data_IF_471543317489
#
_entry.id   IF_471543317489
#
_cell.length_a   1.000
_cell.length_b   1.000
_cell.length_c   1.000
_cell.angle_alpha   90.00
_cell.angle_beta   90.00
_cell.angle_gamma   90.00
#
_symmetry.space_group_name_H-M   'P 1'
#
loop_
_entity.id
_entity.type
_entity.pdbx_description
1 polymer ?
#
# COMPACT_ATOMS: atom_id res chain seq x y z
N UNK A 1 -37.34 12.51 -22.00
CA UNK A 1 -36.00 13.03 -22.13
C UNK A 1 -34.62 13.16 -20.55
N UNK A 2 -35.30 13.63 -19.77
CA UNK A 2 -34.48 13.30 -18.66
C UNK A 2 -34.68 12.11 -17.92
N UNK A 3 -35.73 11.13 -18.20
CA UNK A 3 -35.68 9.59 -17.28
C UNK A 3 -34.65 9.02 -18.19
N UNK A 4 -34.58 9.23 -19.49
CA UNK A 4 -33.87 8.23 -20.29
C UNK A 4 -32.11 9.18 -20.27
N UNK A 5 -31.98 10.32 -19.78
CA UNK A 5 -30.46 10.35 -19.20
C UNK A 5 -30.12 10.32 -17.98
N UNK A 6 -30.93 10.19 -16.94
CA UNK A 6 -31.18 9.61 -15.85
C UNK A 6 -30.74 8.13 -15.83
N UNK A 7 -31.12 6.80 -16.93
CA UNK A 7 -30.95 5.57 -16.54
C UNK A 7 -29.88 5.70 -16.98
N UNK A 8 -29.58 6.31 -18.70
CA UNK A 8 -28.11 6.21 -19.22
C UNK A 8 -26.94 6.50 -17.69
N UNK A 9 -27.07 6.97 -16.84
CA UNK A 9 -26.41 7.39 -16.35
C UNK A 9 -25.88 6.32 -15.18
N UNK A 10 -27.25 6.05 -14.58
CA UNK A 10 -27.02 4.47 -13.69
C UNK A 10 -26.40 3.05 -14.61
N UNK A 11 -26.73 3.48 -15.96
CA UNK A 11 -26.20 2.26 -16.99
C UNK A 11 -24.89 2.40 -16.91
N UNK A 12 -24.04 3.40 -17.32
CA UNK A 12 -23.29 4.25 -17.48
C UNK A 12 -22.27 3.54 -15.78
N UNK A 13 -22.79 3.92 -14.56
CA UNK A 13 -22.32 3.90 -13.49
C UNK A 13 -21.91 2.29 -13.01
N UNK A 14 -23.29 1.28 -13.31
CA UNK A 14 -23.44 -0.47 -12.95
C UNK A 14 -21.80 -0.62 -14.35
N UNK A 15 -21.95 -0.08 -15.33
CA UNK A 15 -20.54 -1.14 -16.08
C UNK A 15 -19.43 -0.53 -15.46
N UNK A 16 -19.34 0.80 -15.23
CA UNK A 16 -17.96 0.98 -13.99
C UNK A 16 -18.09 -0.02 -13.16
N UNK A 17 -18.47 -0.20 -12.44
CA UNK A 17 -19.03 -1.10 -11.00
C UNK A 17 -18.35 -2.25 -11.47
N UNK A 18 -18.98 -2.73 -12.42
CA UNK A 18 -19.10 -3.83 -13.02
C UNK A 18 -17.38 -4.28 -13.20
N UNK A 19 -16.54 -3.21 -14.38
CA UNK A 19 -15.95 -3.34 -14.30
C UNK A 19 -14.48 -3.05 -13.11
N UNK A 20 -14.70 -2.25 -12.45
CA UNK A 20 -14.33 -2.67 -11.49
C UNK A 20 -14.05 -4.06 -10.53
N UNK A 21 -15.53 -4.23 -10.33
CA UNK A 21 -15.47 -5.44 -9.55
C UNK A 21 -14.83 -7.02 -10.20
N UNK A 22 -15.66 -6.74 -11.65
CA UNK A 22 -14.58 -7.77 -12.54
C UNK A 22 -16.01 -8.83 -12.83
N UNK A 23 -15.99 -8.93 -13.51
CA UNK A 23 -17.01 -9.78 -13.32
C UNK A 23 -16.73 -10.71 -12.59
N UNK A 24 -15.85 -10.41 -11.70
CA UNK A 24 -14.98 -10.70 -11.26
C UNK A 24 -14.68 -10.00 -9.65
N UNK A 25 -15.04 -10.63 -8.90
CA UNK A 25 -14.82 -10.76 -7.68
C UNK A 25 -13.37 -10.08 -6.96
N UNK A 26 -12.80 -10.75 -8.09
CA UNK A 26 -11.45 -11.16 -8.15
C UNK A 26 -10.55 -9.50 -8.08
N UNK A 27 -11.01 -8.89 -8.21
CA UNK A 27 -10.44 -7.00 -7.95
C UNK A 27 -11.06 -6.48 -6.83
N UNK A 28 -11.86 -7.00 -5.95
CA UNK A 28 -12.49 -6.75 -5.03
C UNK A 28 -11.33 -7.12 -3.93
N UNK A 29 -11.39 -8.83 -4.45
CA UNK A 29 -10.57 -9.47 -3.46
C UNK A 29 -8.97 -9.62 -3.29
N UNK A 30 -8.45 -9.33 -4.31
CA UNK A 30 -7.21 -8.53 -3.99
C UNK A 30 -6.86 -7.39 -3.45
N UNK A 31 -7.88 -6.17 -3.56
CA UNK A 31 -8.47 -4.81 -2.91
C UNK A 31 -8.20 -5.31 -1.55
N UNK A 32 -9.16 -6.14 -1.32
CA UNK A 32 -9.12 -6.13 0.27
C UNK A 32 -7.83 -7.31 0.50
N UNK A 33 -7.27 -8.08 -0.12
CA UNK A 33 -5.78 -8.49 0.94
C UNK A 33 -4.87 -7.57 0.76
N UNK A 34 -4.69 -6.57 -0.28
CA UNK A 34 -3.84 -5.85 -0.29
C UNK A 34 -3.94 -4.95 1.16
N UNK A 35 -5.14 -4.71 1.22
CA UNK A 35 -5.76 -3.66 2.29
C UNK A 35 -5.62 -3.97 3.20
N UNK A 36 -5.75 -5.17 4.00
CA UNK A 36 -5.40 -6.45 5.13
C UNK A 36 -4.24 -6.17 5.27
N UNK A 37 -2.77 -6.37 4.47
CA UNK A 37 -1.51 -6.60 4.37
C UNK A 37 -1.16 -4.67 5.28
N UNK A 38 -1.72 -3.97 4.41
CA UNK A 38 -1.34 -2.70 4.88
C UNK A 38 -2.01 -2.21 6.50
N UNK A 39 -2.96 -2.78 6.96
CA UNK A 39 -3.93 -2.18 8.13
C UNK A 39 -3.20 -2.93 9.27
N UNK A 40 -1.88 -2.77 9.56
CA UNK A 40 -1.45 -3.32 10.57
C UNK A 40 -0.18 -1.96 11.30
N UNK A 41 -0.07 -1.85 12.46
CA UNK A 41 0.65 -0.69 13.04
C UNK A 41 1.34 -0.67 12.74
N UNK A 42 2.66 -2.28 12.47
CA UNK A 42 3.85 -2.09 12.54
C UNK A 42 4.33 -2.13 11.20
N UNK A 43 3.43 -2.64 10.16
CA UNK A 43 3.46 -2.44 8.56
C UNK A 43 3.67 -0.83 8.12
N UNK A 44 2.54 -0.26 8.96
CA UNK A 44 2.15 1.05 9.05
C UNK A 44 3.44 2.10 8.33
N UNK A 45 3.98 2.05 10.22
CA UNK A 45 4.84 2.54 10.81
C UNK A 45 6.12 2.36 9.85
N UNK A 46 6.57 1.21 9.08
CA UNK A 46 7.60 1.11 8.22
C UNK A 46 7.37 1.44 6.86
N UNK A 47 5.92 2.19 6.09
CA UNK A 47 5.67 2.18 5.35
C UNK A 47 5.69 3.91 5.22
N UNK A 48 5.11 4.38 6.34
CA UNK A 48 5.59 5.29 6.30
C UNK A 48 7.15 5.91 6.79
N UNK A 49 7.86 5.32 7.38
CA UNK A 49 9.00 5.64 7.17
C UNK A 49 9.96 5.72 5.91
N UNK A 50 9.73 4.44 4.81
CA UNK A 50 9.96 4.34 4.27
C UNK A 50 9.77 4.94 2.92
N UNK A 51 8.52 5.89 2.91
CA UNK A 51 7.87 7.03 2.25
C UNK A 51 9.03 7.98 1.77
N UNK A 52 10.27 8.01 2.76
CA UNK A 52 10.96 9.17 3.10
C UNK A 52 11.85 9.01 2.15
N UNK A 53 12.33 7.42 1.76
CA UNK A 53 13.24 6.98 0.73
C UNK A 53 13.62 5.49 1.11
N UNK A 54 14.92 5.03 0.65
CA UNK A 54 15.50 4.08 1.17
C UNK A 54 16.31 4.08 2.04
N UNK A 55 15.77 2.90 3.24
CA UNK A 55 16.17 3.24 4.46
C UNK A 55 17.10 1.37 4.47
N UNK A 56 17.94 1.13 5.28
CA UNK A 56 18.66 -0.08 5.76
C UNK A 56 17.37 -0.48 7.16
N UNK A 57 17.87 -2.03 7.29
CA UNK A 57 16.71 -2.16 8.98
C UNK A 57 17.03 -1.34 9.76
N UNK A 58 18.77 -1.41 9.99
CA UNK A 58 19.05 -0.61 10.87
C UNK A 58 18.18 0.99 11.33
N UNK A 59 17.99 1.55 9.87
CA UNK A 59 17.47 2.95 10.02
C UNK A 59 16.27 2.72 10.50
N UNK A 60 15.35 1.58 9.84
CA UNK A 60 14.11 1.17 10.21
C UNK A 60 13.75 1.00 11.39
N UNK A 61 14.87 0.15 12.50
CA UNK A 61 14.93 -0.17 13.96
C UNK A 61 14.62 1.15 14.41
N UNK A 62 15.43 2.12 14.21
CA UNK A 62 16.11 3.59 14.95
C UNK A 62 14.69 4.34 14.76
N UNK A 63 13.91 4.32 13.63
CA UNK A 63 12.71 5.68 13.12
C UNK A 63 11.26 4.64 13.94
N UNK A 64 11.39 3.39 13.78
CA UNK A 64 10.08 2.39 14.06
C UNK A 64 10.00 2.33 15.58
N UNK A 65 11.36 1.81 16.07
CA UNK A 65 11.21 1.14 17.39
C UNK A 65 11.08 -0.28 17.10
N UNK A 66 10.89 -0.73 16.53
CA UNK A 66 10.35 -2.33 16.05
C UNK A 66 11.45 -3.07 16.12
N UNK A 67 11.77 -4.35 16.65
CA UNK A 67 12.85 -4.84 16.55
C UNK A 67 13.73 -5.70 15.12
N UNK A 68 14.49 -5.81 14.99
CA UNK A 68 15.14 -6.14 13.80
C UNK A 68 14.06 -7.73 13.47
N UNK A 69 13.84 -8.64 14.21
CA UNK A 69 13.36 -9.61 14.11
C UNK A 69 11.41 -9.89 13.72
N UNK A 70 11.17 -8.69 14.38
CA UNK A 70 10.06 -8.07 13.97
C UNK A 70 9.66 -7.31 12.52
N UNK A 71 10.64 -6.46 12.13
CA UNK A 71 11.14 -6.14 11.30
C UNK A 71 11.21 -7.31 9.62
N UNK A 72 12.55 -7.93 9.83
CA UNK A 72 12.35 -9.02 9.19
C UNK A 72 11.56 -9.83 9.19
N UNK A 73 10.55 -9.65 9.24
CA UNK A 73 8.95 -10.61 9.27
C UNK A 73 8.26 -9.77 8.39
N UNK A 74 8.24 -8.40 8.97
CA UNK A 74 7.05 -7.60 7.90
C UNK A 74 7.65 -7.14 6.97
N UNK A 75 8.78 -7.16 7.02
CA UNK A 75 9.61 -6.50 5.50
C UNK A 75 9.47 -7.88 4.36
N UNK A 76 9.78 -9.08 4.95
CA UNK A 76 9.70 -10.43 3.89
C UNK A 76 7.75 -10.59 3.20
N UNK A 77 7.17 -9.98 4.44
CA UNK A 77 5.64 -10.42 3.59
C UNK A 77 5.38 -9.05 2.31
N UNK A 78 5.49 -7.83 3.00
CA UNK A 78 5.77 -6.34 2.53
C UNK A 78 6.16 -7.16 0.86
N UNK A 79 7.41 -7.08 1.11
CA UNK A 79 8.30 -7.77 -0.47
C UNK A 79 7.73 -8.64 -1.12
N UNK A 80 6.98 -9.93 -0.30
CA UNK A 80 6.32 -10.81 -1.04
C UNK A 80 4.87 -10.70 -1.83
N UNK A 81 4.56 -9.66 -1.30
CA UNK A 81 3.50 -8.88 -2.26
C UNK A 81 3.75 -7.73 -2.80
N UNK A 82 4.93 -7.78 -3.51
CA UNK A 82 5.75 -6.47 -4.04
C UNK A 82 5.43 -4.82 -3.91
N UNK A 83 5.29 -4.57 -2.52
CA UNK A 83 4.63 -3.58 -1.72
C UNK A 83 6.24 -2.67 -1.98
N UNK A 84 7.46 -3.60 -1.07
CA UNK A 84 8.78 -3.18 -1.04
C UNK A 84 9.50 -3.62 -1.36
N UNK A 85 9.94 -3.08 -2.06
CA UNK A 85 11.36 -3.75 -3.16
C UNK A 85 12.73 -3.76 -2.33
N UNK A 86 13.77 -4.66 -2.80
CA UNK A 86 15.32 -4.09 -1.65
C UNK A 86 16.36 -4.24 -2.19
N UNK A 87 17.35 -3.93 -2.01
CA UNK A 87 18.85 -3.82 -2.95
C UNK A 87 19.98 -4.19 -1.79
N UNK A 88 20.90 -5.30 -2.44
CA UNK A 88 22.30 -5.17 -1.44
C UNK A 88 23.28 -4.32 -1.99
N UNK A 89 23.97 -3.78 -1.34
CA UNK A 89 24.97 -2.67 -1.09
C UNK A 89 25.98 -3.29 0.12
N UNK A 90 27.31 -3.72 -0.32
CA UNK A 90 28.14 -4.66 0.45
C UNK A 90 27.37 -5.56 1.68
N UNK A 91 27.41 -5.54 2.73
CA UNK A 91 26.63 -5.79 4.14
C UNK A 91 25.09 -4.99 4.36
N UNK A 92 24.76 -4.41 3.45
CA UNK A 92 23.45 -3.76 3.92
C UNK A 92 22.48 -4.37 2.74
N UNK A 93 21.32 -4.14 3.41
CA UNK A 93 20.27 -4.65 2.17
C UNK A 93 19.35 -3.01 2.80
N UNK A 94 18.94 -2.49 1.38
CA UNK A 94 18.10 -1.24 1.38
C UNK A 94 16.91 -1.87 0.69
N UNK A 95 15.68 -1.23 1.87
CA UNK A 95 14.50 -1.30 1.32
C UNK A 95 13.79 -0.28 0.60
N UNK A 96 12.89 0.24 0.14
CA UNK A 96 12.14 0.88 -0.52
C UNK A 96 10.74 0.95 -0.56
N UNK A 97 10.15 1.92 -1.06
CA UNK A 97 8.37 1.69 -1.51
C UNK A 97 8.74 0.93 -2.81
N UNK A 98 7.50 -0.33 -2.95
CA UNK A 98 8.00 -0.76 -4.50
C UNK A 98 7.92 0.44 -5.66
N UNK A 99 6.48 0.84 -5.88
CA UNK A 99 6.33 1.83 -6.70
C UNK A 99 5.32 2.79 -6.22
N UNK A 100 5.70 4.11 -7.43
CA UNK A 100 5.03 5.76 -6.47
C UNK A 100 3.17 5.62 -6.40
N UNK A 101 2.90 4.80 -7.16
CA UNK A 101 1.16 4.84 -6.27
C UNK A 101 1.00 4.04 -5.16
N UNK A 102 1.83 3.38 -4.52
CA UNK A 102 1.76 2.98 -3.35
C UNK A 102 2.61 4.06 -2.30
N UNK A 103 3.37 4.32 -2.92
CA UNK A 103 4.03 6.08 -2.22
C UNK A 103 3.14 7.10 -1.99
N UNK A 104 2.47 7.81 -3.48
CA UNK A 104 1.25 8.16 -2.95
C UNK A 104 -0.03 8.02 -2.15
N UNK A 105 -0.06 6.93 -1.99
CA UNK A 105 -1.18 6.28 -1.13
C UNK A 105 -0.77 6.72 0.41
N UNK A 106 0.73 6.63 0.69
CA UNK A 106 0.79 6.86 1.83
C UNK A 106 1.44 7.79 2.45
N UNK A 107 1.69 8.89 1.54
CA UNK A 107 1.47 10.24 1.25
C UNK A 107 -0.24 10.93 1.71
N UNK A 108 -0.96 10.58 1.29
CA UNK A 108 -2.34 10.31 1.36
C UNK A 108 -2.81 10.29 2.32
N UNK A 109 -2.54 9.07 3.35
CA UNK A 109 -2.52 8.91 4.85
C UNK A 109 -1.83 9.71 5.65
N UNK A 110 -0.56 9.55 5.49
CA UNK A 110 0.04 10.80 6.19
C UNK A 110 -0.89 12.26 6.10
N UNK A 111 -1.27 12.59 5.33
CA UNK A 111 -2.41 13.99 5.00
C UNK A 111 -3.03 13.68 6.06
N UNK A 112 -4.24 12.74 5.99
CA UNK A 112 -5.12 12.86 6.43
C UNK A 112 -5.34 12.63 7.98
N UNK A 113 -3.92 11.40 8.47
CA UNK A 113 -3.89 11.27 9.81
C UNK A 113 -3.07 11.72 10.69
N UNK A 114 -1.85 11.81 9.96
CA UNK A 114 -0.64 12.97 10.87
C UNK A 114 -0.53 14.22 10.62
N UNK A 115 -1.50 15.51 10.86
CA UNK A 115 -1.93 16.54 10.69
C UNK A 115 -0.34 17.22 11.56
N UNK A 116 1.03 16.92 10.42
CA UNK A 116 2.26 17.51 11.21
C UNK A 116 2.28 18.89 10.48
#
# INVERSE_FOLDING_TARGET
METTTSTSRKEVLRDELNQLFGSQERNIDQATRGLKVLAHPARLKILCALRTGELTVQDLEYYTGLKQTTLSQHLSLLRARDIVTSRREANFSFYRIANDRILELFELIKDIYCKI
#
